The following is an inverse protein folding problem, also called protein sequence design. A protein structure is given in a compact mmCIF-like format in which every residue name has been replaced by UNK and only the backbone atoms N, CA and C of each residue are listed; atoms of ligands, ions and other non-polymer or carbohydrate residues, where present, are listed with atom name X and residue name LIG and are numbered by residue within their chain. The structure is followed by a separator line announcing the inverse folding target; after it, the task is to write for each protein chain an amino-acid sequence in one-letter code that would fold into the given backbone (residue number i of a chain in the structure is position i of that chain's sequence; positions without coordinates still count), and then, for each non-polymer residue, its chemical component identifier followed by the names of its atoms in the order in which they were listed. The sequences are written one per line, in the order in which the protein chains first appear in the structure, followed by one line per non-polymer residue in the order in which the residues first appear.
data_IF_928633331965
#
_entry.id   IF_928633331965
#
_cell.length_a   1.000
_cell.length_b   1.000
_cell.length_c   1.000
_cell.angle_alpha   90.00
_cell.angle_beta   90.00
_cell.angle_gamma   90.00
#
_symmetry.space_group_name_H-M   'P 1'
#
loop_
_entity.id
_entity.type
_entity.pdbx_description
1 polymer ?
#
# COMPACT_ATOMS: atom_id res chain seq x y z
N UNK A 1 2.16 -11.49 0.81
CA UNK A 1 0.39 -11.92 0.24
C UNK A 1 0.73 -13.17 -0.80
N UNK A 2 1.84 -13.15 -1.34
CA UNK A 2 2.23 -14.28 -2.68
C UNK A 2 2.07 -15.74 -2.30
N UNK A 3 1.68 -15.70 -0.76
CA UNK A 3 1.74 -17.39 -0.14
C UNK A 3 0.47 -17.66 -0.14
N UNK A 4 -0.66 -16.57 -0.60
CA UNK A 4 -1.95 -17.56 -0.72
C UNK A 4 -2.19 -18.10 -1.90
N UNK A 5 -1.21 -18.18 -2.89
CA UNK A 5 -1.61 -18.88 -4.18
C UNK A 5 -1.66 -20.09 -3.77
N UNK A 6 -2.73 -20.97 -4.97
CA UNK A 6 -3.01 -22.61 -4.46
C UNK A 6 -4.09 -22.33 -3.02
N UNK A 7 -4.21 -21.66 -2.18
CA UNK A 7 -5.02 -21.42 -1.12
C UNK A 7 -6.48 -21.04 -1.39
N UNK A 8 -7.64 -21.54 -0.85
CA UNK A 8 -8.76 -20.84 -1.64
C UNK A 8 -9.03 -19.50 -0.43
N UNK A 9 -9.99 -18.76 -1.36
CA UNK A 9 -9.91 -17.33 -1.00
C UNK A 9 -10.53 -17.03 0.72
N UNK A 10 -11.19 -18.15 1.13
CA UNK A 10 -11.58 -18.04 2.28
C UNK A 10 -10.51 -18.01 3.31
N UNK A 11 -9.37 -18.76 3.11
CA UNK A 11 -8.03 -18.23 3.72
C UNK A 11 -7.73 -16.41 4.16
N UNK A 12 -7.79 -15.88 2.85
CA UNK A 12 -7.53 -14.53 2.48
C UNK A 12 -8.71 -14.08 3.15
N UNK A 13 -9.98 -14.33 3.22
CA UNK A 13 -11.35 -13.56 3.91
C UNK A 13 -10.92 -13.78 5.38
N UNK A 14 -10.40 -15.10 6.10
CA UNK A 14 -10.67 -15.29 7.13
C UNK A 14 -9.13 -14.50 8.03
N UNK A 15 -8.17 -14.05 7.32
CA UNK A 15 -7.37 -13.05 7.75
C UNK A 15 -7.11 -11.64 7.76
N UNK A 16 -8.36 -11.34 6.46
CA UNK A 16 -8.13 -9.75 6.16
C UNK A 16 -9.56 -9.43 6.10
N UNK A 17 -10.29 -10.38 6.46
CA UNK A 17 -12.19 -10.05 6.42
C UNK A 17 -12.67 -10.09 5.19
N UNK A 18 -14.07 -9.55 4.67
CA UNK A 18 -14.62 -9.78 3.56
C UNK A 18 -13.59 -8.83 2.38
N UNK A 19 -13.68 -9.14 1.36
CA UNK A 19 -13.18 -8.11 0.19
C UNK A 19 -14.00 -6.72 0.08
N UNK A 20 -13.80 -5.96 -0.15
CA UNK A 20 -14.06 -4.39 -0.46
C UNK A 20 -14.91 -4.37 -2.04
N UNK A 21 -14.23 -5.16 -3.06
CA UNK A 21 -15.48 -5.50 -4.02
C UNK A 21 -14.53 -6.91 -4.69
N UNK A 22 -15.82 -7.50 -5.30
CA UNK A 22 -15.87 -8.49 -6.17
C UNK A 22 -15.81 -8.37 -7.23
N UNK A 23 -14.84 -8.93 -8.42
CA UNK A 23 -15.02 -8.79 -10.04
C UNK A 23 -15.07 -9.71 -10.84
N UNK A 24 -16.74 -10.04 -11.68
CA UNK A 24 -16.28 -11.32 -12.52
C UNK A 24 -15.61 -11.43 -13.73
N UNK A 25 -14.53 -11.70 -13.86
CA UNK A 25 -14.03 -11.81 -14.75
C UNK A 25 -13.77 -13.56 -15.75
N UNK A 26 -14.76 -14.04 -15.78
CA UNK A 26 -14.96 -15.29 -16.57
C UNK A 26 -15.96 -16.34 -15.56
N UNK A 27 -16.69 -17.04 -16.69
CA UNK A 27 -17.90 -18.02 -16.48
C UNK A 27 -16.79 -19.12 -14.70
N UNK A 28 -15.76 -18.77 -14.77
CA UNK A 28 -15.29 -19.51 -13.68
C UNK A 28 -13.80 -18.59 -13.27
N UNK A 29 -13.75 -17.44 -13.17
CA UNK A 29 -12.53 -16.52 -12.82
C UNK A 29 -13.49 -15.01 -12.36
N UNK A 30 -12.53 -15.07 -11.42
CA UNK A 30 -12.92 -13.59 -10.01
C UNK A 30 -11.96 -13.41 -9.63
N UNK A 31 -12.05 -12.13 -9.20
CA UNK A 31 -11.11 -10.99 -8.60
C UNK A 31 -12.05 -10.51 -7.38
N UNK A 32 -10.92 -10.25 -6.23
CA UNK A 32 -11.37 -9.89 -5.15
C UNK A 32 -10.35 -8.84 -4.54
N UNK A 33 -10.93 -7.68 -4.13
CA UNK A 33 -10.09 -6.61 -3.87
C UNK A 33 -10.51 -6.15 -2.37
N UNK A 34 -9.02 -6.24 -2.14
CA UNK A 34 -9.08 -5.49 -0.60
C UNK A 34 -8.55 -3.81 -0.33
N UNK A 35 -9.19 -3.02 -0.22
CA UNK A 35 -8.74 -1.31 0.16
C UNK A 35 -7.83 -1.41 1.58
N UNK A 36 -6.74 -0.66 1.82
CA UNK A 36 -5.51 -0.34 2.94
C UNK A 36 -5.24 1.18 2.22
N UNK A 37 -5.87 2.29 3.71
CA UNK A 37 -4.99 3.11 3.81
C UNK A 37 -4.10 2.76 4.12
N UNK A 38 -2.81 3.30 3.70
CA UNK A 38 -1.78 3.53 4.27
C UNK A 38 -0.87 4.90 4.65
N UNK A 39 -1.08 5.29 6.04
CA UNK A 39 -0.61 6.68 6.59
C UNK A 39 0.94 6.51 7.05
N UNK A 40 1.63 7.25 6.79
CA UNK A 40 2.89 7.47 6.71
C UNK A 40 3.15 9.16 7.88
N UNK A 41 3.69 9.29 8.39
CA UNK A 41 4.59 10.46 8.83
C UNK A 41 6.02 10.70 7.76
N UNK A 42 5.95 11.98 7.47
CA UNK A 42 6.74 12.57 6.93
C UNK A 42 7.94 13.22 8.06
N UNK A 43 9.10 12.99 8.30
CA UNK A 43 10.03 13.92 9.01
C UNK A 43 10.23 15.04 8.46
N UNK A 44 9.80 16.14 9.33
CA UNK A 44 10.26 17.98 8.54
C UNK A 44 12.04 17.89 8.56
N UNK A 45 12.79 17.91 7.64
CA UNK A 45 13.68 18.39 7.58
C UNK A 45 14.21 19.79 7.57
N UNK A 46 15.34 20.27 8.57
CA UNK A 46 15.69 21.80 9.11
C UNK A 46 17.36 21.81 8.32
N UNK A 47 17.88 22.67 7.56
CA UNK A 47 18.57 22.90 6.88
C UNK A 47 19.25 24.61 6.79
N UNK A 48 20.43 24.38 7.63
CA UNK A 48 20.89 26.05 7.75
C UNK A 48 22.07 25.91 7.49
N UNK A 49 22.52 27.04 6.81
CA UNK A 49 23.41 27.29 5.98
C UNK A 49 24.50 28.66 6.90
N UNK A 50 25.70 28.34 7.40
CA UNK A 50 26.46 29.72 8.07
C UNK A 50 27.17 30.44 7.12
N UNK A 51 26.58 31.68 7.40
CA UNK A 51 27.42 32.51 6.51
C UNK A 51 28.38 33.74 7.22
N UNK A 52 29.64 33.17 6.89
CA UNK A 52 30.55 34.48 7.50
C UNK A 52 30.49 36.08 7.00
N UNK A 53 30.08 36.67 7.56
CA UNK A 53 30.35 37.92 6.68
C UNK A 53 31.05 38.78 7.53
N UNK A 54 31.62 39.96 6.88
CA UNK A 54 32.85 40.79 7.07
C UNK A 54 32.01 41.32 9.09
N UNK A 55 31.20 41.21 9.50
CA UNK A 55 30.51 42.10 10.49
C UNK A 55 29.99 40.75 11.88
N UNK A 56 30.61 39.30 11.03
CA UNK A 56 30.51 38.23 12.23
C UNK A 56 29.15 37.23 11.50
N UNK A 57 29.26 35.87 11.58
CA UNK A 57 28.23 34.72 11.56
C UNK A 57 27.29 35.28 11.35
N UNK A 58 26.22 34.56 10.35
CA UNK A 58 24.65 34.81 10.16
C UNK A 58 24.52 33.50 9.55
N UNK A 59 23.66 33.21 10.47
CA UNK A 59 22.89 31.90 10.75
C UNK A 59 21.60 32.06 9.64
N UNK A 60 21.31 31.25 8.57
CA UNK A 60 20.30 31.14 7.78
C UNK A 60 19.59 29.77 7.31
N UNK A 61 18.46 29.28 8.50
CA UNK A 61 18.08 28.31 8.51
C UNK A 61 16.59 28.66 8.08
N UNK A 62 16.64 27.30 7.14
CA UNK A 62 15.49 26.73 6.30
C UNK A 62 14.90 25.44 6.94
N UNK A 63 13.33 25.32 7.61
CA UNK A 63 12.88 24.38 8.32
C UNK A 63 11.81 24.14 7.36
N UNK A 64 11.68 22.91 6.48
CA UNK A 64 10.25 21.92 6.59
C UNK A 64 9.67 21.61 7.52
N UNK A 65 8.32 21.86 7.60
CA UNK A 65 7.38 20.99 8.66
C UNK A 65 7.19 19.60 7.93
N UNK A 66 6.85 18.55 8.86
CA UNK A 66 6.61 16.99 8.72
C UNK A 66 5.14 17.31 8.20
N UNK A 67 5.02 16.39 7.53
CA UNK A 67 3.17 15.85 7.02
C UNK A 67 3.28 14.71 7.19
N UNK A 68 1.58 14.53 6.90
CA UNK A 68 0.98 13.12 7.31
C UNK A 68 0.37 12.55 5.58
N UNK A 69 1.25 11.45 5.03
CA UNK A 69 1.38 11.48 3.55
C UNK A 69 0.09 10.06 3.71
N UNK A 70 -1.44 9.92 2.93
CA UNK A 70 -2.21 9.26 3.28
C UNK A 70 -2.07 7.72 1.76
N UNK A 71 -1.79 7.22 1.46
CA UNK A 71 -1.77 6.27 0.60
C UNK A 71 -2.54 5.03 0.55
N UNK A 72 -3.33 4.94 -0.81
CA UNK A 72 -5.04 4.22 -0.97
C UNK A 72 -3.80 2.60 -1.51
N UNK A 73 -4.65 1.71 -0.86
CA UNK A 73 -3.69 0.22 -1.07
C UNK A 73 -4.52 -0.53 -1.83
N UNK A 74 -4.55 -0.89 -3.24
CA UNK A 74 -5.48 -1.67 -3.57
C UNK A 74 -5.08 -3.28 -3.87
N UNK A 75 -5.56 -4.24 -3.08
CA UNK A 75 -4.90 -5.33 -3.10
C UNK A 75 -5.95 -6.77 -3.90
N UNK A 76 -5.35 -7.29 -4.63
CA UNK A 76 -6.30 -7.68 -5.60
C UNK A 76 -5.71 -9.34 -6.08
N UNK A 77 -6.72 -9.86 -5.65
CA UNK A 77 -6.67 -11.68 -5.78
C UNK A 77 -7.42 -12.19 -6.64
N UNK A 78 -6.90 -12.81 -8.21
CA UNK A 78 -7.87 -13.19 -9.08
C UNK A 78 -7.37 -14.83 -8.36
N UNK A 79 -8.88 -15.56 -8.81
CA UNK A 79 -9.59 -16.60 -8.29
C UNK A 79 -9.65 -17.29 -9.40
N UNK A 80 -9.60 -18.42 -9.27
CA UNK A 80 -10.54 -19.38 -10.00
C UNK A 80 -11.11 -20.41 -9.35
N UNK A 81 -12.45 -21.16 -10.24
CA UNK A 81 -13.05 -21.63 -9.45
C UNK A 81 -13.03 -23.40 -9.75
N UNK A 82 -12.79 -24.21 -8.71
CA UNK A 82 -12.80 -25.27 -8.66
C UNK A 82 -13.48 -26.30 -7.91
N UNK A 83 -14.31 -26.73 -8.27
CA UNK A 83 -15.78 -27.52 -7.75
C UNK A 83 -16.64 -26.38 -6.82
N UNK A 84 -16.32 -26.57 -5.96
CA UNK A 84 -16.89 -25.42 -5.13
C UNK A 84 -16.78 -24.16 -4.29
N UNK A 85 -15.39 -24.34 -4.30
CA UNK A 85 -14.13 -23.20 -3.77
C UNK A 85 -13.65 -22.24 -5.07
N UNK A 86 -13.26 -20.97 -4.79
CA UNK A 86 -12.40 -20.37 -5.02
C UNK A 86 -10.98 -19.90 -4.97
N UNK A 87 -10.12 -20.97 -5.57
CA UNK A 87 -8.68 -20.91 -5.47
C UNK A 87 -7.88 -19.59 -5.79
N UNK A 88 -7.09 -19.46 -5.03
CA UNK A 88 -6.17 -18.18 -5.79
C UNK A 88 -5.10 -18.49 -6.58
N UNK A 89 -5.16 -18.02 -8.06
CA UNK A 89 -4.04 -18.28 -9.32
C UNK A 89 -2.81 -17.11 -9.03
N UNK A 90 -3.55 -16.28 -9.10
CA UNK A 90 -2.40 -14.86 -8.99
C UNK A 90 -2.89 -14.14 -8.07
N UNK A 91 -2.06 -12.58 -7.93
CA UNK A 91 -2.53 -11.73 -6.91
C UNK A 91 -1.28 -10.31 -7.22
N UNK A 92 -2.46 -9.71 -7.56
CA UNK A 92 -1.78 -8.20 -8.02
C UNK A 92 -0.94 -6.64 -6.90
N UNK A 93 0.08 -6.97 -6.97
CA UNK A 93 0.52 -6.34 -6.07
C UNK A 93 0.43 -4.63 -5.88
N UNK A 94 0.29 -4.25 -4.97
CA UNK A 94 -0.30 -2.54 -4.93
C UNK A 94 1.15 -2.04 -5.46
N UNK A 95 1.00 -0.66 -5.78
CA UNK A 95 2.23 0.13 -5.78
C UNK A 95 3.39 -0.06 -4.73
N UNK A 96 4.60 0.39 -4.82
CA UNK A 96 5.69 -0.08 -4.07
C UNK A 96 5.67 1.16 -3.34
N UNK A 97 4.71 2.06 -2.77
CA UNK A 97 4.40 2.96 -2.05
C UNK A 97 3.85 1.87 -1.03
N UNK A 98 3.39 0.94 -1.01
CA UNK A 98 2.12 0.46 -0.21
C UNK A 98 2.95 -0.73 0.57
N UNK A 99 4.87 -0.97 -0.16
CA UNK A 99 5.56 -2.26 1.23
C UNK A 99 6.01 -1.17 2.33
#
# INVERSE_FOLDING_TARGET
MKSYIGSPITSVMLDYGPPDNVYKLGANEQAYQWHRTKTQAVAGDFTGEVHETRRGERYKGTETPGYVEQTECFYTFYTRRSGRDWYVTNFRQPSLTCE
#
